data_IF_069147734520
#
_entry.id   IF_069147734520
#
_cell.length_a   1.000
_cell.length_b   1.000
_cell.length_c   1.000
_cell.angle_alpha   90.00
_cell.angle_beta   90.00
_cell.angle_gamma   90.00
#
_symmetry.space_group_name_H-M   'P 1'
#
loop_
_entity.id
_entity.type
_entity.pdbx_description
1 polymer ?
#
# COMPACT_ATOMS: atom_id res chain seq x y z
N UNK A 1 -5.41 21.00 20.60
CA UNK A 1 -4.98 21.16 19.55
C UNK A 1 -5.06 19.60 19.04
N UNK A 2 -6.09 19.26 18.25
CA UNK A 2 -5.77 17.88 17.20
C UNK A 2 -6.81 17.67 16.20
N UNK A 3 -8.62 18.61 16.08
CA UNK A 3 -8.93 18.53 15.24
C UNK A 3 -8.76 19.38 14.10
N UNK A 4 -8.13 20.04 14.00
CA UNK A 4 -7.10 21.11 13.02
C UNK A 4 -6.28 19.75 12.05
N UNK A 5 -5.80 19.45 12.83
CA UNK A 5 -4.27 18.52 12.20
C UNK A 5 -5.10 17.16 11.71
N UNK A 6 -6.02 16.84 11.75
CA UNK A 6 -6.65 15.68 11.88
C UNK A 6 -7.46 15.95 10.71
N UNK A 7 -8.11 17.49 10.25
CA UNK A 7 -9.00 18.27 9.10
C UNK A 7 -7.97 18.36 7.98
N UNK A 8 -6.81 18.88 8.13
CA UNK A 8 -6.03 19.14 7.54
C UNK A 8 -5.24 18.03 6.81
N UNK A 9 -4.73 16.75 7.42
CA UNK A 9 -4.67 15.58 6.86
C UNK A 9 -5.83 14.87 6.16
N UNK A 10 -7.00 14.57 6.68
CA UNK A 10 -7.98 14.54 5.50
C UNK A 10 -8.63 14.99 4.46
N UNK A 11 -8.32 16.19 4.42
CA UNK A 11 -8.43 17.58 3.05
C UNK A 11 -7.23 16.25 2.25
N UNK A 12 -6.02 16.63 2.94
CA UNK A 12 -4.88 16.47 2.06
C UNK A 12 -4.89 14.94 1.23
N UNK A 13 -5.64 14.09 1.99
CA UNK A 13 -5.68 12.82 1.72
C UNK A 13 -6.63 12.62 0.65
N UNK A 14 -7.78 13.26 0.65
CA UNK A 14 -8.80 13.63 0.18
C UNK A 14 -8.29 14.25 -1.27
N UNK A 15 -7.99 15.36 -1.57
CA UNK A 15 -7.37 15.98 -2.33
C UNK A 15 -6.40 14.94 -3.02
N UNK A 16 -5.53 14.71 -2.45
CA UNK A 16 -4.06 14.12 -2.92
C UNK A 16 -4.95 12.52 -3.73
N UNK A 17 -5.59 11.68 -3.28
CA UNK A 17 -7.03 10.76 -3.88
C UNK A 17 -7.43 11.49 -4.86
N UNK A 18 -7.84 12.38 -5.38
CA UNK A 18 -8.70 13.26 -5.95
C UNK A 18 -8.08 13.20 -7.52
N UNK A 19 -6.71 13.58 -6.76
CA UNK A 19 -5.61 14.10 -8.13
C UNK A 19 -4.76 12.46 -8.44
N UNK A 20 -4.56 12.05 -7.63
CA UNK A 20 -4.28 10.55 -7.88
C UNK A 20 -5.43 9.18 -8.92
N UNK A 21 -6.57 9.79 -8.51
CA UNK A 21 -7.47 8.92 -9.14
C UNK A 21 -7.75 9.44 -10.92
N UNK A 22 -7.33 11.17 -10.73
CA UNK A 22 -7.75 11.54 -12.02
C UNK A 22 -7.13 11.10 -13.28
N UNK A 23 -7.88 10.69 -14.39
CA UNK A 23 -7.24 10.18 -15.27
C UNK A 23 -6.63 10.77 -16.63
N UNK A 24 -5.44 10.34 -16.83
CA UNK A 24 -4.35 11.08 -17.79
C UNK A 24 -5.05 11.70 -19.33
N UNK A 25 -4.94 12.01 -19.82
CA UNK A 25 -5.15 12.58 -21.31
C UNK A 25 -4.53 11.66 -21.99
N UNK A 26 -3.46 11.52 -21.72
CA UNK A 26 -2.30 10.70 -22.51
C UNK A 26 -2.59 9.44 -22.87
N UNK A 27 -3.08 8.73 -21.46
CA UNK A 27 -3.15 6.86 -21.86
C UNK A 27 -4.55 6.81 -21.09
N UNK A 28 -5.12 7.26 -20.78
CA UNK A 28 -6.48 6.91 -20.14
C UNK A 28 -6.44 6.12 -19.09
N UNK A 29 -5.40 6.43 -17.91
CA UNK A 29 -5.17 5.65 -16.62
C UNK A 29 -5.04 6.38 -15.57
N UNK A 30 -5.32 5.98 -14.37
CA UNK A 30 -5.15 6.81 -13.20
C UNK A 30 -3.40 7.01 -12.37
N UNK A 31 -2.70 7.43 -11.27
CA UNK A 31 -2.02 7.35 -11.20
C UNK A 31 -1.95 6.25 -9.67
N UNK A 32 -3.54 5.83 -9.31
CA UNK A 32 -4.13 4.76 -8.89
C UNK A 32 -4.33 3.58 -9.11
N UNK A 33 -4.38 3.77 -10.62
CA UNK A 33 -4.42 2.50 -11.29
C UNK A 33 -3.02 2.14 -11.29
N UNK A 34 -2.13 2.62 -11.59
CA UNK A 34 -0.62 2.47 -11.89
C UNK A 34 0.19 1.86 -10.43
N UNK A 35 -0.51 2.58 -9.37
CA UNK A 35 -0.12 2.63 -8.19
C UNK A 35 -0.65 1.13 -7.27
N UNK A 36 -1.97 0.45 -7.69
CA UNK A 36 -2.44 -0.78 -7.57
C UNK A 36 -1.84 -1.42 -7.73
N UNK A 37 -1.61 -1.45 -9.45
CA UNK A 37 -1.05 -2.81 -10.23
C UNK A 37 0.60 -2.89 -9.26
N UNK A 38 1.11 -1.61 -9.06
CA UNK A 38 2.23 -1.70 -8.04
C UNK A 38 2.40 -2.26 -6.92
N UNK A 39 1.18 -2.11 -6.44
CA UNK A 39 1.10 -2.30 -4.94
C UNK A 39 0.63 -4.00 -4.97
N UNK A 40 0.04 -4.38 -5.87
CA UNK A 40 0.05 -5.90 -6.01
C UNK A 40 1.33 -6.73 -6.20
N UNK A 41 2.48 -6.28 -6.69
CA UNK A 41 3.20 -7.09 -6.54
C UNK A 41 4.14 -6.84 -5.47
N UNK A 42 4.02 -5.51 -5.01
CA UNK A 42 4.69 -5.50 -3.38
C UNK A 42 4.19 -6.69 -2.05
N UNK A 43 2.82 -6.47 -2.50
CA UNK A 43 2.19 -7.25 -1.31
C UNK A 43 2.11 -8.68 -1.52
N UNK A 44 2.58 -9.34 -2.77
CA UNK A 44 3.28 -10.68 -2.69
C UNK A 44 4.53 -10.85 -2.66
N UNK A 45 5.54 -9.99 -2.80
CA UNK A 45 6.69 -9.85 -1.98
C UNK A 45 6.64 -9.90 -0.78
N UNK A 46 5.99 -8.91 0.35
CA UNK A 46 5.71 -8.86 1.93
C UNK A 46 5.40 -10.48 1.74
N UNK A 47 4.26 -10.96 1.64
CA UNK A 47 3.80 -12.60 1.59
C UNK A 47 4.63 -13.40 1.49
N UNK A 48 4.89 -13.73 0.61
CA UNK A 48 6.53 -14.48 0.21
C UNK A 48 7.93 -14.08 1.77
N UNK A 49 7.70 -13.03 2.12
CA UNK A 49 8.83 -12.70 2.83
C UNK A 49 7.81 -13.07 4.82
N UNK A 50 7.32 -12.89 4.68
CA UNK A 50 6.38 -13.24 6.06
C UNK A 50 5.45 -14.84 5.69
N UNK A 51 5.81 -15.60 4.75
CA UNK A 51 5.61 -16.99 4.83
C UNK A 51 7.66 -17.46 4.68
N UNK A 52 8.51 -17.23 4.32
CA UNK A 52 9.51 -17.28 4.75
C UNK A 52 10.08 -17.41 5.92
N UNK A 53 9.95 -15.88 6.55
CA UNK A 53 9.63 -15.99 8.56
C UNK A 53 8.95 -16.79 9.22
N UNK A 54 8.34 -17.23 8.59
CA UNK A 54 7.12 -18.36 9.40
C UNK A 54 7.28 -19.41 9.36
N UNK A 55 7.88 -20.43 7.91
CA UNK A 55 8.98 -21.16 7.89
C UNK A 55 10.02 -21.68 8.38
N UNK A 56 11.02 -20.33 8.64
CA UNK A 56 11.88 -20.41 9.48
C UNK A 56 11.56 -20.74 11.63
N UNK A 57 10.94 -20.26 11.23
CA UNK A 57 10.29 -20.08 12.87
C UNK A 57 9.50 -21.90 13.44
N UNK A 58 9.34 -21.97 11.99
CA UNK A 58 8.29 -23.28 13.13
C UNK A 58 9.82 -24.30 12.52
N UNK A 59 10.58 -23.90 11.34
CA UNK A 59 11.90 -24.94 11.53
C UNK A 59 12.43 -25.41 13.04
N UNK A 60 13.14 -23.68 13.32
CA UNK A 60 13.45 -23.92 14.81
C UNK A 60 12.28 -24.24 15.50
N UNK A 61 11.33 -24.10 15.76
CA UNK A 61 10.69 -24.91 16.80
C UNK A 61 10.32 -26.19 17.02
N UNK A 62 10.53 -26.93 16.08
CA UNK A 62 10.32 -28.32 15.85
C UNK A 62 11.72 -28.87 16.45
N UNK A 63 12.97 -28.44 16.15
CA UNK A 63 14.12 -28.55 16.55
C UNK A 63 14.51 -28.91 18.50
N UNK A 64 13.54 -28.52 19.40
CA UNK A 64 13.02 -28.38 20.39
C UNK A 64 11.97 -28.73 21.18
#
# INVERSE_FOLDING_TARGET
MGLLKYAILGAAAIYGFKYATRKRSSDGKSMVDDFKVKATQYLDDVNDFGERIRHDYRQTSDLY
#
